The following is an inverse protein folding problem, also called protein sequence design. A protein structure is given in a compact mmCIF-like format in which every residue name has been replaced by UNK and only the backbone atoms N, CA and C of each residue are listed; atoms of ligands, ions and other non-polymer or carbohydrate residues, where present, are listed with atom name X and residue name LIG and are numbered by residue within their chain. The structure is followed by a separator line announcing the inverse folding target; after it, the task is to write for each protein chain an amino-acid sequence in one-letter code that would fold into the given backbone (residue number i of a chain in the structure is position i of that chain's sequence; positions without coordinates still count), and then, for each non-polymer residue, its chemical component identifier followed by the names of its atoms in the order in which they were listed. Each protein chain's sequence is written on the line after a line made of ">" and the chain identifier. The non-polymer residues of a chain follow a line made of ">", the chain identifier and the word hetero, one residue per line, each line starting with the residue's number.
data_IF_620838362506
#
_entry.id   IF_620838362506
#
_cell.length_a   1.000
_cell.length_b   1.000
_cell.length_c   1.000
_cell.angle_alpha   90.00
_cell.angle_beta   90.00
_cell.angle_gamma   90.00
#
_symmetry.space_group_name_H-M   'P 1'
#
loop_
_entity.id
_entity.type
_entity.pdbx_description
1 polymer ?
#
# COMPACT_ATOMS: atom_id res chain seq x y z
N UNK A 1 12.68 -4.72 -53.64
CA UNK A 1 11.55 -5.12 -53.29
C UNK A 1 11.79 -6.06 -52.06
N UNK A 2 11.40 -5.83 -50.79
CA UNK A 2 11.25 -6.95 -49.50
C UNK A 2 12.14 -6.49 -48.78
N UNK A 3 12.04 -5.19 -48.22
CA UNK A 3 12.66 -4.89 -46.90
C UNK A 3 11.18 -3.86 -45.65
N UNK A 4 10.06 -4.86 -46.25
CA UNK A 4 9.12 -4.37 -45.39
C UNK A 4 8.25 -5.27 -44.97
N UNK A 5 7.90 -5.49 -43.90
CA UNK A 5 6.75 -6.85 -43.04
C UNK A 5 7.83 -7.66 -42.25
N UNK A 6 8.52 -6.98 -41.42
CA UNK A 6 8.70 -8.50 -40.39
C UNK A 6 8.35 -7.78 -38.79
N UNK A 7 7.46 -6.57 -38.59
CA UNK A 7 7.09 -6.42 -37.16
C UNK A 7 5.92 -6.87 -36.78
N UNK A 8 5.79 -7.85 -36.69
CA UNK A 8 4.60 -8.70 -35.89
C UNK A 8 4.86 -8.36 -34.24
N UNK A 9 3.75 -7.86 -34.15
CA UNK A 9 3.07 -7.19 -32.47
C UNK A 9 3.09 -8.45 -31.68
N UNK A 10 4.13 -8.21 -31.11
CA UNK A 10 4.40 -9.37 -29.66
C UNK A 10 4.09 -8.39 -28.53
N UNK A 11 3.62 -7.56 -28.57
CA UNK A 11 3.10 -6.69 -27.33
C UNK A 11 2.01 -7.02 -26.98
N UNK A 12 0.92 -7.40 -28.13
CA UNK A 12 -0.57 -7.64 -28.04
C UNK A 12 -0.95 -9.16 -27.80
N UNK A 13 -0.13 -10.19 -27.76
CA UNK A 13 -0.86 -11.26 -26.80
C UNK A 13 -0.54 -11.34 -25.14
N UNK A 14 0.41 -10.39 -24.25
CA UNK A 14 0.45 -10.77 -23.24
C UNK A 14 -0.64 -9.75 -22.30
N UNK A 15 -1.18 -8.54 -23.01
CA UNK A 15 -2.18 -8.38 -22.53
C UNK A 15 -3.88 -8.69 -22.69
N UNK A 16 -3.98 -10.02 -23.06
CA UNK A 16 -4.86 -10.75 -23.10
C UNK A 16 -5.06 -11.87 -22.14
N UNK A 17 -3.93 -12.43 -21.62
CA UNK A 17 -3.90 -12.88 -20.61
C UNK A 17 -4.48 -12.34 -19.66
N UNK A 18 -4.17 -11.48 -18.81
CA UNK A 18 -4.09 -10.54 -17.45
C UNK A 18 -5.77 -10.77 -17.43
N UNK A 19 -6.48 -10.06 -18.30
CA UNK A 19 -8.10 -10.15 -18.03
C UNK A 19 -8.89 -11.64 -17.78
N UNK A 20 -8.16 -12.62 -18.11
CA UNK A 20 -8.57 -14.09 -17.78
C UNK A 20 -8.01 -14.22 -16.44
N UNK A 21 -7.71 -14.10 -15.24
CA UNK A 21 -7.78 -14.10 -14.53
C UNK A 21 -8.58 -13.63 -12.98
N UNK A 22 -9.47 -12.84 -13.38
CA UNK A 22 -10.63 -12.63 -12.61
C UNK A 22 -11.80 -13.38 -12.17
N UNK A 23 -12.07 -14.15 -12.91
CA UNK A 23 -12.79 -15.16 -13.24
C UNK A 23 -12.73 -16.36 -11.89
N UNK A 24 -11.53 -16.58 -11.57
CA UNK A 24 -11.26 -17.02 -10.52
C UNK A 24 -11.66 -16.64 -9.13
N UNK A 25 -11.96 -15.42 -8.76
CA UNK A 25 -13.09 -14.84 -7.71
C UNK A 25 -14.40 -15.40 -7.71
N UNK A 26 -14.87 -16.42 -7.70
CA UNK A 26 -16.13 -16.55 -7.16
C UNK A 26 -17.03 -15.28 -7.23
N UNK A 27 -18.00 -15.38 -7.05
CA UNK A 27 -19.26 -14.08 -6.91
C UNK A 27 -19.40 -14.14 -5.44
N UNK A 28 -19.31 -12.91 -4.56
CA UNK A 28 -19.26 -13.13 -3.16
C UNK A 28 -20.36 -13.50 -2.56
N UNK A 29 -20.75 -14.07 -1.54
CA UNK A 29 -21.75 -14.79 -0.93
C UNK A 29 -22.28 -15.30 -1.45
N UNK A 30 -21.39 -16.59 -2.37
CA UNK A 30 -22.50 -17.90 -3.08
C UNK A 30 -22.52 -18.76 -2.56
N UNK A 31 -22.44 -18.94 -0.67
CA UNK A 31 -22.16 -20.23 0.05
C UNK A 31 -20.81 -20.72 0.26
N UNK A 32 -20.63 -21.29 0.95
CA UNK A 32 -19.68 -22.31 1.31
C UNK A 32 -18.38 -22.82 0.34
N UNK A 33 -17.51 -22.28 0.65
CA UNK A 33 -16.10 -22.38 -0.01
C UNK A 33 -15.34 -21.03 -1.23
N UNK A 34 -16.42 -20.04 -1.07
CA UNK A 34 -15.72 -19.13 -2.06
C UNK A 34 -15.50 -17.40 -1.78
N UNK A 35 -14.90 -17.57 -0.57
CA UNK A 35 -14.95 -16.16 -0.21
C UNK A 35 -14.43 -16.03 1.61
N UNK A 36 -14.39 -17.22 2.09
CA UNK A 36 -13.94 -16.76 3.74
C UNK A 36 -15.10 -17.81 4.76
N UNK A 37 -14.57 -18.42 5.51
CA UNK A 37 -15.00 -19.05 6.53
C UNK A 37 -17.05 -20.08 6.19
N UNK A 38 -17.04 -21.09 6.25
CA UNK A 38 -18.34 -21.93 6.35
C UNK A 38 -18.66 -21.58 7.91
N UNK A 39 -18.57 -20.61 8.26
CA UNK A 39 -18.97 -20.16 9.72
C UNK A 39 -20.82 -19.64 10.33
N UNK A 40 -21.44 -19.50 9.24
CA UNK A 40 -22.30 -19.23 9.43
C UNK A 40 -23.75 -19.38 8.33
N UNK A 41 -24.64 -19.93 9.11
CA UNK A 41 -26.02 -20.83 8.07
C UNK A 41 -26.65 -20.02 7.12
N UNK A 42 -26.82 -18.76 7.37
CA UNK A 42 -27.03 -17.64 6.30
C UNK A 42 -25.90 -17.42 5.38
N UNK A 43 -24.37 -17.15 5.37
CA UNK A 43 -23.68 -16.94 4.56
C UNK A 43 -23.25 -18.53 3.56
N UNK A 44 -23.32 -19.65 4.52
CA UNK A 44 -23.28 -20.57 3.79
C UNK A 44 -24.73 -21.16 2.91
N UNK A 45 -26.03 -20.30 3.35
CA UNK A 45 -27.12 -20.55 1.91
C UNK A 45 -27.15 -20.12 0.61
N UNK A 46 -25.66 -18.91 0.72
CA UNK A 46 -25.50 -18.46 -0.08
C UNK A 46 -26.54 -17.02 -0.87
N UNK A 47 -28.27 -17.10 -0.17
CA UNK A 47 -29.20 -16.10 -0.35
C UNK A 47 -29.02 -14.28 -0.39
N UNK A 48 -29.82 -13.60 -1.00
CA UNK A 48 -29.89 -12.62 -1.04
C UNK A 48 -29.35 -11.70 0.16
N UNK A 49 -29.27 -12.50 1.51
CA UNK A 49 -28.89 -12.11 2.88
C UNK A 49 -27.51 -12.23 3.19
N UNK A 50 -27.16 -13.07 2.54
CA UNK A 50 -25.80 -13.58 2.80
C UNK A 50 -24.37 -12.68 1.74
N UNK A 51 -25.14 -12.18 0.99
CA UNK A 51 -24.38 -11.46 -0.37
C UNK A 51 -24.58 -10.15 0.28
N UNK A 52 -24.92 -9.80 1.14
CA UNK A 52 -25.33 -8.31 1.56
C UNK A 52 -24.46 -8.15 2.83
N UNK A 53 -24.54 -9.26 3.68
CA UNK A 53 -23.83 -9.42 4.63
C UNK A 53 -22.25 -9.85 4.44
N UNK A 54 -21.77 -9.92 3.26
CA UNK A 54 -20.56 -10.21 2.81
C UNK A 54 -20.28 -8.97 2.20
N UNK A 55 -20.91 -8.17 1.83
CA UNK A 55 -20.60 -6.64 1.51
C UNK A 55 -20.54 -6.00 2.52
N UNK A 56 -21.12 -5.93 3.78
CA UNK A 56 -20.88 -5.03 4.44
C UNK A 56 -19.93 -5.40 5.61
N UNK A 57 -19.71 -6.62 5.38
CA UNK A 57 -18.13 -7.29 6.32
C UNK A 57 -16.72 -6.50 5.41
N UNK A 58 -17.13 -6.61 4.12
CA UNK A 58 -15.80 -6.31 3.18
C UNK A 58 -15.74 -4.40 2.90
N UNK A 59 -16.84 -4.06 2.94
CA UNK A 59 -16.83 -2.70 3.20
C UNK A 59 -16.22 -2.24 4.89
N UNK A 60 -16.74 -2.87 5.97
CA UNK A 60 -16.03 -2.77 7.15
C UNK A 60 -14.40 -2.85 7.29
N UNK A 61 -13.72 -3.83 6.66
CA UNK A 61 -12.62 -4.51 6.82
C UNK A 61 -11.98 -3.39 6.03
N UNK A 62 -12.40 -2.55 4.91
CA UNK A 62 -11.42 -1.77 4.02
C UNK A 62 -12.06 -0.73 4.50
N UNK A 63 -12.50 -0.30 5.33
CA UNK A 63 -12.53 0.96 6.48
C UNK A 63 -11.41 0.60 6.98
N UNK A 64 -11.28 -0.08 8.03
CA UNK A 64 -10.55 -0.58 9.01
C UNK A 64 -8.99 -0.66 8.58
N UNK A 65 -8.88 -1.01 7.46
CA UNK A 65 -7.39 -1.35 6.61
C UNK A 65 -7.14 0.17 6.43
N UNK A 66 -7.95 0.61 5.63
CA UNK A 66 -6.95 2.20 5.08
C UNK A 66 -7.03 3.42 6.66
N UNK A 67 -8.16 2.73 7.54
CA UNK A 67 -7.48 4.02 9.33
C UNK A 67 -6.13 3.02 9.59
N UNK A 68 -5.66 2.23 9.62
CA UNK A 68 -4.64 1.70 10.47
C UNK A 68 -3.09 1.97 9.36
N UNK A 69 -3.64 1.95 7.96
CA UNK A 69 -2.70 2.26 7.23
C UNK A 69 -2.33 4.37 7.07
N UNK A 70 -3.16 4.57 6.99
CA UNK A 70 -2.94 6.23 7.56
C UNK A 70 -2.57 6.31 9.21
N UNK A 71 -2.68 5.56 10.11
CA UNK A 71 -2.37 5.78 11.27
C UNK A 71 -0.36 5.38 11.12
N UNK A 72 -0.49 4.22 10.25
CA UNK A 72 0.80 4.06 10.22
C UNK A 72 1.91 5.01 9.29
N UNK A 73 0.98 5.68 8.14
CA UNK A 73 1.81 6.83 7.47
C UNK A 73 1.81 7.97 7.88
N UNK A 74 1.44 8.52 9.24
CA UNK A 74 1.02 9.50 9.64
C UNK A 74 2.15 9.59 11.20
N UNK A 75 2.44 8.54 11.70
CA UNK A 75 3.08 8.23 12.31
C UNK A 75 4.61 8.03 12.17
N UNK A 76 5.05 7.42 10.44
CA UNK A 76 6.37 7.57 10.17
C UNK A 76 6.58 9.13 9.64
N UNK A 77 5.51 10.09 9.34
CA UNK A 77 5.80 11.37 9.16
C UNK A 77 6.23 12.10 10.14
N UNK A 78 5.24 11.37 11.46
CA UNK A 78 6.16 12.28 12.79
C UNK A 78 7.07 12.11 12.95
N UNK A 79 7.85 10.92 13.02
CA UNK A 79 8.87 10.30 13.37
C UNK A 79 10.06 11.18 12.17
N UNK A 80 10.15 11.30 10.98
CA UNK A 80 10.75 12.03 9.88
C UNK A 80 10.82 13.57 10.37
N UNK A 81 9.85 14.27 10.74
CA UNK A 81 9.69 15.21 11.27
C UNK A 81 10.54 15.64 12.62
N UNK A 82 10.33 15.01 13.51
CA UNK A 82 11.13 14.77 14.99
C UNK A 82 12.72 14.18 14.62
N UNK A 83 13.07 13.49 13.38
CA UNK A 83 14.36 13.02 13.49
C UNK A 83 15.06 14.57 12.75
N UNK A 84 14.36 15.35 11.60
CA UNK A 84 14.58 16.75 10.55
C UNK A 84 14.90 18.04 12.12
N UNK A 85 14.31 17.71 13.15
CA UNK A 85 14.14 18.99 14.32
C UNK A 85 15.31 17.94 14.74
N UNK A 86 15.85 17.02 15.20
CA UNK A 86 16.87 16.93 15.84
C UNK A 86 18.57 17.14 14.74
N UNK A 87 18.48 16.67 14.06
CA UNK A 87 19.54 17.02 13.23
C UNK A 87 19.67 18.56 12.70
N UNK A 88 18.70 19.38 12.22
CA UNK A 88 18.85 20.92 12.83
C UNK A 88 19.58 21.03 14.23
N UNK A 89 18.94 20.38 15.41
CA UNK A 89 19.51 20.94 16.27
C UNK A 89 21.01 20.74 16.98
N UNK A 90 21.44 19.62 16.31
CA UNK A 90 23.17 18.80 16.49
C UNK A 90 23.69 19.75 15.37
N UNK A 91 23.47 19.70 14.35
CA UNK A 91 23.89 20.84 13.00
C UNK A 91 24.27 22.34 13.81
N UNK A 92 23.08 23.05 14.37
CA UNK A 92 23.53 24.19 15.25
C UNK A 92 24.56 23.93 16.53
N UNK A 93 24.77 22.73 16.94
CA UNK A 93 25.52 22.08 17.76
C UNK A 93 26.77 22.55 17.19
N UNK A 94 27.29 21.47 15.98
CA UNK A 94 28.44 21.45 15.28
C UNK A 94 28.77 22.45 15.28
N UNK A 95 28.07 23.28 14.64
CA UNK A 95 28.60 24.94 13.82
C UNK A 95 29.15 25.65 15.25
N UNK A 96 28.27 25.51 16.46
CA UNK A 96 28.63 26.31 17.70
C UNK A 96 30.36 26.15 17.78
N UNK A 97 30.18 24.60 17.97
CA UNK A 97 31.78 23.69 18.08
C UNK A 97 33.02 24.34 17.35
N UNK A 98 32.91 24.31 15.77
CA UNK A 98 32.98 24.72 14.68
C UNK A 98 33.75 25.84 15.16
N UNK A 99 33.04 27.51 15.40
CA UNK A 99 33.09 28.46 15.58
C UNK A 99 34.08 28.75 17.18
N UNK A 100 33.78 28.08 17.68
CA UNK A 100 34.41 27.80 18.94
C UNK A 100 36.17 27.47 18.49
N UNK A 101 36.73 26.37 18.29
CA UNK A 101 37.65 26.08 17.01
C UNK A 101 38.32 26.96 16.52
N UNK A 102 37.51 27.65 16.16
CA UNK A 102 37.89 28.78 15.14
C UNK A 102 38.51 29.86 16.12
N UNK A 103 37.88 30.03 16.82
CA UNK A 103 38.83 31.01 17.81
C UNK A 103 39.76 30.94 18.47
N UNK A 104 39.89 29.95 18.92
CA UNK A 104 40.76 28.89 19.89
C UNK A 104 42.34 29.12 18.64
N UNK A 105 42.34 28.81 17.67
CA UNK A 105 43.17 28.71 16.37
C UNK A 105 43.49 30.03 15.94
N UNK A 106 42.89 31.55 15.86
CA UNK A 106 43.45 32.91 15.92
C UNK A 106 43.92 32.66 16.91
N UNK A 107 44.03 32.82 18.04
CA UNK A 107 44.82 33.11 19.65
C UNK A 107 45.97 32.65 19.70
N UNK A 108 46.40 32.00 18.95
CA UNK A 108 47.88 31.12 19.13
C UNK A 108 49.20 31.93 17.72
#
# INVERSE_FOLDING_TARGET
>A
MSQFLLRLNLRRCVASQIRMASDQLGELGKGAGKGGGGGGSVRAAGGAFGKREAAEEEWYFRQKEKEQMEALRKHHAEEIEHHKKEIERLGKEIDRHKGKIRKLKHDD
#
